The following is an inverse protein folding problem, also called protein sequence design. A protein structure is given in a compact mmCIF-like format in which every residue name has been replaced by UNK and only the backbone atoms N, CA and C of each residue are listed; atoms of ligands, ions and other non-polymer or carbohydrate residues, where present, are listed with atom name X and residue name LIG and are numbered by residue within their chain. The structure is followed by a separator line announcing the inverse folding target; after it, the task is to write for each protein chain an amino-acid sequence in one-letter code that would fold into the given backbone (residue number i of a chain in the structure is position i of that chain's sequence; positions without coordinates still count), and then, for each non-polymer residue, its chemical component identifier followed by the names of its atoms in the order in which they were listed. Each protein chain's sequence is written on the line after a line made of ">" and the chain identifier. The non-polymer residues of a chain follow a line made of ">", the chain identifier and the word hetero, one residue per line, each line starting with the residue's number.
data_IF_653054052869
#
_entry.id   IF_653054052869
#
_cell.length_a   1.000
_cell.length_b   1.000
_cell.length_c   1.000
_cell.angle_alpha   90.00
_cell.angle_beta   90.00
_cell.angle_gamma   90.00
#
_symmetry.space_group_name_H-M   'P 1'
#
loop_
_entity.id
_entity.type
_entity.pdbx_description
1 polymer ?
#
# COMPACT_ATOMS: atom_id res chain seq x y z
N UNK A 1 47.01 8.79 46.52
CA UNK A 1 46.66 8.15 44.72
C UNK A 1 45.78 7.32 44.93
N UNK A 2 44.28 7.92 44.55
CA UNK A 2 43.31 7.05 43.56
C UNK A 2 42.37 7.33 44.04
N UNK A 3 42.42 9.01 43.20
CA UNK A 3 41.24 10.29 42.98
C UNK A 3 41.07 9.91 41.40
N UNK A 4 40.96 9.17 41.15
CA UNK A 4 40.70 8.59 39.18
C UNK A 4 39.95 7.87 38.90
N UNK A 5 38.50 8.31 39.29
CA UNK A 5 37.51 6.96 39.28
C UNK A 5 36.24 7.49 39.02
N UNK A 6 35.88 8.42 39.13
CA UNK A 6 34.77 9.30 39.40
C UNK A 6 34.23 10.29 38.19
N UNK A 7 34.95 10.44 36.91
CA UNK A 7 34.96 11.29 35.82
C UNK A 7 34.43 10.18 34.84
N UNK A 8 34.11 9.28 34.73
CA UNK A 8 33.47 8.63 33.41
C UNK A 8 31.41 9.13 33.64
N UNK A 9 30.52 9.45 35.09
CA UNK A 9 29.46 9.05 35.03
C UNK A 9 28.53 10.53 35.06
N UNK A 10 29.20 11.76 34.51
CA UNK A 10 28.49 12.86 33.94
C UNK A 10 29.00 13.65 32.45
N UNK A 11 28.36 12.91 31.78
CA UNK A 11 28.19 12.83 30.45
C UNK A 11 27.28 12.48 29.80
N UNK A 12 25.86 12.23 30.49
CA UNK A 12 24.54 11.80 30.72
C UNK A 12 23.39 13.07 30.24
N UNK A 13 24.02 13.89 30.33
CA UNK A 13 22.88 15.55 30.11
C UNK A 13 22.80 16.46 29.33
N UNK A 14 23.43 16.22 28.53
CA UNK A 14 23.71 17.27 27.21
C UNK A 14 23.47 16.36 25.82
N UNK A 15 21.76 15.38 25.51
CA UNK A 15 21.89 15.07 24.44
C UNK A 15 20.77 16.56 23.64
N UNK A 16 21.20 17.38 22.94
CA UNK A 16 20.08 18.24 22.50
C UNK A 16 18.77 18.03 21.85
N UNK A 17 17.75 18.50 22.75
CA UNK A 17 16.67 17.71 22.05
C UNK A 17 16.42 18.37 20.66
N UNK A 18 17.38 18.34 20.03
CA UNK A 18 17.27 19.03 18.09
C UNK A 18 17.47 17.59 17.28
N UNK A 19 18.40 16.85 18.32
CA UNK A 19 18.50 15.57 17.65
C UNK A 19 17.29 14.54 17.40
N UNK A 20 16.35 14.85 16.77
CA UNK A 20 15.45 13.70 16.39
C UNK A 20 15.68 13.58 14.96
N UNK A 21 16.65 13.09 14.63
CA UNK A 21 17.81 12.04 13.75
C UNK A 21 16.65 11.18 13.39
N UNK A 22 15.33 11.58 12.27
CA UNK A 22 14.50 10.85 11.65
C UNK A 22 15.38 10.14 10.55
N UNK A 23 15.76 8.96 11.19
CA UNK A 23 15.85 8.15 11.01
C UNK A 23 14.70 6.99 9.92
N UNK A 24 14.18 8.00 8.77
CA UNK A 24 13.20 7.65 8.14
C UNK A 24 12.46 8.11 6.64
N UNK A 25 14.07 8.18 6.24
CA UNK A 25 14.34 8.36 4.64
C UNK A 25 15.20 7.43 3.95
N UNK A 26 15.79 6.51 4.59
CA UNK A 26 16.36 5.89 3.57
C UNK A 26 15.91 4.30 3.48
N UNK A 27 15.15 3.98 2.46
CA UNK A 27 15.30 2.58 2.07
C UNK A 27 13.40 2.44 2.39
N UNK A 28 12.15 3.48 1.73
CA UNK A 28 11.31 2.49 1.54
C UNK A 28 11.02 2.40 0.07
N UNK A 29 12.31 1.96 -0.78
CA UNK A 29 12.74 1.64 -2.35
C UNK A 29 11.84 0.22 -2.56
N UNK A 30 10.64 0.74 -3.54
CA UNK A 30 10.22 -0.07 -4.65
C UNK A 30 9.62 -1.07 -4.40
N UNK A 31 9.30 -1.67 -2.98
CA UNK A 31 8.77 -3.22 -2.46
C UNK A 31 7.12 -2.71 -2.01
N UNK A 32 6.51 -1.63 -2.19
CA UNK A 32 4.85 -1.60 -1.98
C UNK A 32 4.16 -2.94 -2.84
N UNK A 33 3.18 -3.24 -1.91
CA UNK A 33 2.31 -4.03 -2.92
C UNK A 33 1.49 -3.32 -3.54
N UNK A 34 0.85 -3.81 -4.86
CA UNK A 34 -0.23 -3.45 -5.19
C UNK A 34 -1.64 -2.76 -4.38
N UNK A 35 -1.88 -3.48 -3.02
CA UNK A 35 -2.89 -3.46 -2.16
C UNK A 35 -2.33 -1.91 -1.12
N UNK A 36 -1.01 -2.26 -0.80
CA UNK A 36 -0.90 -1.38 0.37
C UNK A 36 -0.27 0.43 -1.21
N UNK A 37 -0.20 0.44 -2.65
CA UNK A 37 -0.50 1.51 -3.17
C UNK A 37 -2.16 1.79 -3.28
N UNK A 38 -2.67 0.98 -3.08
CA UNK A 38 -4.35 1.46 -3.28
C UNK A 38 -4.96 2.41 -2.29
N UNK A 39 -4.39 0.90 -0.86
CA UNK A 39 -4.71 2.21 0.70
C UNK A 39 -3.99 3.71 0.41
N UNK A 40 -2.64 3.99 -0.05
CA UNK A 40 -1.78 5.06 -0.30
C UNK A 40 -2.79 6.21 -0.73
N UNK A 41 -3.62 5.41 -2.00
CA UNK A 41 -3.88 6.42 -2.36
C UNK A 41 -5.18 6.27 -2.86
N UNK A 42 -6.24 6.38 -0.98
CA UNK A 42 -7.59 6.11 -0.54
C UNK A 42 -9.03 6.97 -1.62
N UNK A 43 -8.36 8.16 -1.83
CA UNK A 43 -8.41 9.33 -2.17
C UNK A 43 -9.65 9.33 -3.53
N UNK A 44 -9.15 8.10 -4.49
CA UNK A 44 -9.68 7.66 -5.81
C UNK A 44 -9.85 6.20 -5.51
N UNK A 45 -9.42 5.00 -4.60
CA UNK A 45 -9.58 3.88 -4.63
C UNK A 45 -10.29 3.21 -3.41
N UNK A 46 -10.93 3.94 -2.89
CA UNK A 46 -11.40 3.70 -1.21
C UNK A 46 -12.50 2.55 -1.48
N UNK A 47 -13.28 2.91 -2.79
CA UNK A 47 -14.33 1.94 -2.87
C UNK A 47 -13.74 0.38 -3.39
N UNK A 48 -13.00 0.36 -4.34
CA UNK A 48 -12.02 -0.54 -4.52
C UNK A 48 -11.26 -1.54 -3.40
N UNK A 49 -10.67 -0.80 -2.62
CA UNK A 49 -9.43 -0.95 -1.79
C UNK A 49 -10.86 -2.05 -0.44
N UNK A 50 -12.18 -1.74 -0.02
CA UNK A 50 -12.58 -2.14 0.33
C UNK A 50 -13.77 -3.43 -0.26
N UNK A 51 -13.46 -3.65 -1.51
CA UNK A 51 -13.92 -4.50 -1.87
C UNK A 51 -13.02 -5.86 -2.06
N UNK A 52 -11.69 -4.92 -1.99
CA UNK A 52 -10.27 -6.13 -2.49
C UNK A 52 -10.22 -6.92 -0.91
N UNK A 53 -10.35 -6.60 0.06
CA UNK A 53 -10.36 -6.83 1.45
C UNK A 53 -11.40 -7.82 1.49
N UNK A 54 -12.30 -7.93 0.73
CA UNK A 54 -13.36 -8.59 0.52
C UNK A 54 -13.06 -10.16 0.49
N UNK A 55 -12.02 -10.00 -0.32
CA UNK A 55 -11.47 -11.28 -1.48
C UNK A 55 -9.97 -11.36 -0.62
N UNK A 56 -9.86 -12.92 -0.06
CA UNK A 56 -8.23 -12.86 0.31
C UNK A 56 -7.67 -13.59 -0.79
N UNK A 57 -8.03 -14.54 -1.78
CA UNK A 57 -7.39 -14.16 -3.40
C UNK A 57 -7.04 -13.11 -3.69
N UNK A 58 -8.31 -12.67 -4.26
CA UNK A 58 -7.52 -11.38 -5.01
C UNK A 58 -6.61 -11.00 -4.11
N UNK A 59 -6.24 -10.11 -2.96
CA UNK A 59 -4.74 -10.44 -2.02
C UNK A 59 -4.15 -10.96 -2.35
N UNK A 60 -3.91 -12.24 -1.79
CA UNK A 60 -3.06 -13.51 -2.43
C UNK A 60 -1.89 -13.44 -3.78
N UNK A 61 -3.02 -12.88 -4.79
CA UNK A 61 -2.88 -12.79 -6.25
C UNK A 61 -1.87 -11.60 -6.40
N UNK A 62 -2.66 -10.53 -6.06
CA UNK A 62 -1.21 -8.94 -5.87
C UNK A 62 -0.43 -9.11 -5.07
N UNK A 63 -0.38 -9.92 -4.38
CA UNK A 63 1.05 -9.89 -3.16
C UNK A 63 1.93 -10.99 -4.07
N UNK A 64 1.48 -12.24 -5.04
CA UNK A 64 2.45 -12.90 -5.74
C UNK A 64 3.57 -12.34 -6.47
N UNK A 65 4.54 -13.27 -6.24
CA UNK A 65 6.27 -12.46 -6.75
C UNK A 65 5.71 -12.18 -8.14
N UNK A 66 4.72 -12.54 -9.14
CA UNK A 66 4.55 -12.67 -10.27
C UNK A 66 3.66 -11.17 -10.91
N UNK A 67 4.40 -10.75 -12.16
CA UNK A 67 4.10 -8.79 -12.39
C UNK A 67 2.57 -9.07 -12.82
N UNK A 68 1.90 -8.15 -11.82
CA UNK A 68 0.42 -8.08 -12.33
C UNK A 68 0.58 -6.50 -12.49
N UNK A 69 -0.82 -6.09 -13.53
CA UNK A 69 -1.17 -4.78 -13.40
C UNK A 69 -2.67 -4.91 -13.35
N UNK A 70 -3.03 -4.01 -12.79
CA UNK A 70 -4.27 -4.05 -12.12
C UNK A 70 -4.87 -3.04 -12.61
N UNK A 71 -5.80 -2.68 -14.06
CA UNK A 71 -6.63 -1.77 -14.29
C UNK A 71 -8.10 -1.15 -13.13
N UNK A 72 -7.38 -0.40 -12.18
CA UNK A 72 -8.03 -0.18 -10.68
C UNK A 72 -8.76 0.97 -11.41
N UNK A 73 -10.46 0.52 -11.23
CA UNK A 73 -11.73 1.46 -11.40
C UNK A 73 -11.42 2.96 -10.27
N UNK A 74 -11.63 4.64 -10.68
CA UNK A 74 -11.75 5.23 -10.23
C UNK A 74 -13.36 5.14 -8.72
N UNK A 75 -13.14 5.80 -7.64
CA UNK A 75 -14.92 5.77 -7.21
C UNK A 75 -15.62 6.55 -8.20
N UNK A 76 -15.37 7.45 -9.16
CA UNK A 76 -16.46 8.16 -9.61
C UNK A 76 -16.52 7.31 -11.18
N UNK A 77 -15.96 5.91 -11.39
CA UNK A 77 -16.20 5.16 -12.39
C UNK A 77 -17.58 3.86 -11.55
N UNK A 78 -17.76 3.70 -10.15
CA UNK A 78 -18.29 3.08 -9.10
C UNK A 78 -19.55 3.54 -9.39
N UNK A 79 -19.25 5.35 -8.62
CA UNK A 79 -20.65 6.14 -9.27
C UNK A 79 -21.35 5.84 -10.19
N UNK A 80 -20.76 6.02 -11.43
CA UNK A 80 -21.92 5.84 -13.18
C UNK A 80 -22.06 4.65 -13.03
N UNK A 81 -21.63 3.71 -12.17
CA UNK A 81 -22.13 2.24 -12.67
C UNK A 81 -22.53 1.74 -11.67
N UNK A 82 -22.92 2.69 -10.28
CA UNK A 82 -24.22 1.90 -9.47
C UNK A 82 -25.39 1.69 -9.55
N UNK A 83 -25.92 2.21 -11.03
CA UNK A 83 -26.88 1.28 -11.06
C UNK A 83 -26.93 0.03 -11.65
N UNK A 84 -25.93 -0.65 -12.30
CA UNK A 84 -26.07 -1.72 -12.54
C UNK A 84 -25.31 -2.57 -11.62
N UNK A 85 -24.17 -2.02 -10.95
CA UNK A 85 -23.72 -2.68 -9.41
C UNK A 85 -24.88 -3.17 -8.76
N UNK A 86 -26.04 -2.99 -8.41
CA UNK A 86 -27.02 -2.60 -7.31
C UNK A 86 -27.77 -4.21 -7.59
N UNK A 87 -27.52 -4.41 -9.29
CA UNK A 87 -28.69 -5.75 -9.75
C UNK A 87 -27.18 -7.08 -9.94
N UNK A 88 -25.85 -6.65 -9.00
CA UNK A 88 -25.15 -8.24 -9.01
C UNK A 88 -24.19 -8.12 -7.86
N UNK A 89 -24.49 -9.71 -7.48
CA UNK A 89 -24.41 -10.65 -6.24
C UNK A 89 -22.45 -10.01 -5.84
N UNK A 90 -22.53 -10.01 -4.77
CA UNK A 90 -20.96 -9.76 -4.53
C UNK A 90 -19.76 -10.69 -5.59
N UNK A 91 -20.60 -12.19 -5.20
CA UNK A 91 -19.48 -12.89 -6.21
C UNK A 91 -19.55 -12.32 -7.11
N UNK A 92 -20.46 -11.91 -8.36
CA UNK A 92 -19.90 -11.50 -9.49
C UNK A 92 -19.30 -10.13 -9.69
N UNK A 93 -19.46 -9.26 -8.67
CA UNK A 93 -18.37 -7.99 -8.51
C UNK A 93 -17.23 -8.48 -8.75
N UNK A 94 -17.04 -9.55 -7.68
CA UNK A 94 -15.80 -10.27 -7.63
C UNK A 94 -15.08 -10.67 -8.66
N UNK A 95 -15.84 -11.67 -9.32
CA UNK A 95 -15.59 -11.99 -10.85
C UNK A 95 -15.53 -10.90 -12.01
N UNK A 96 -15.93 -9.89 -11.84
CA UNK A 96 -15.40 -8.80 -12.77
C UNK A 96 -14.20 -8.36 -12.31
N UNK A 97 -13.91 -8.24 -10.51
CA UNK A 97 -12.54 -7.54 -10.56
C UNK A 97 -11.64 -8.07 -10.80
N UNK A 98 -11.70 -9.77 -10.75
CA UNK A 98 -10.56 -10.43 -11.20
C UNK A 98 -10.18 -10.31 -12.91
N UNK A 99 -10.90 -10.15 -13.84
CA UNK A 99 -10.46 -9.32 -15.38
C UNK A 99 -10.03 -7.93 -15.14
N UNK A 100 -9.92 -7.36 -13.87
CA UNK A 100 -9.66 -5.89 -14.00
C UNK A 100 -7.99 -6.44 -13.91
N UNK A 101 -7.49 -7.44 -13.47
CA UNK A 101 -5.94 -8.12 -12.82
C UNK A 101 -5.81 -9.00 -14.41
N UNK A 102 -4.68 -7.74 -14.82
CA UNK A 102 -3.96 -8.61 -15.84
C UNK A 102 -2.85 -9.34 -15.56
N UNK A 103 -2.01 -10.65 -16.09
CA UNK A 103 -0.99 -11.00 -15.35
C UNK A 103 0.08 -11.13 -16.74
N UNK A 104 1.10 -10.20 -16.24
CA UNK A 104 2.24 -9.64 -17.12
C UNK A 104 2.58 -8.42 -16.93
N UNK A 105 3.47 -7.72 -17.29
CA UNK A 105 3.56 -6.01 -17.40
C UNK A 105 3.35 -5.34 -18.50
N UNK A 106 2.06 -5.09 -19.13
CA UNK A 106 1.29 -4.70 -19.84
C UNK A 106 2.04 -3.21 -19.45
N UNK A 107 2.95 -2.55 -20.70
CA UNK A 107 3.45 -1.08 -20.94
C UNK A 107 2.07 -0.27 -21.52
N UNK A 108 1.87 1.06 -21.32
CA UNK A 108 1.17 2.02 -22.15
C UNK A 108 1.77 1.90 -23.87
N UNK A 109 2.99 1.76 -24.01
CA UNK A 109 3.02 2.34 -25.23
C UNK A 109 3.08 0.82 -26.06
N UNK A 110 2.81 -0.04 -25.25
CA UNK A 110 2.42 -1.20 -26.55
C UNK A 110 1.13 -1.78 -26.10
N UNK A 111 -0.16 -1.36 -26.37
CA UNK A 111 -1.17 -1.37 -26.54
C UNK A 111 -1.90 -0.83 -27.49
#
# INVERSE_FOLDING_TARGET
>A
MKVLSILWLLCISVIPAAAMRLEGTTRRLSNQNIVEVLASKSSWFSTLSGLVEKDNDLIATLTSNVDHTLFAPTNMAFEKITARLGKLSPEQIIEVLKYHVAVGKTLSNNL
#
